data_IF_745643565991
#
_entry.id   IF_745643565991
#
_cell.length_a   1.000
_cell.length_b   1.000
_cell.length_c   1.000
_cell.angle_alpha   90.00
_cell.angle_beta   90.00
_cell.angle_gamma   90.00
#
_symmetry.space_group_name_H-M   'P 1'
#
loop_
_entity.id
_entity.type
_entity.pdbx_description
1 polymer ?
#
# COMPACT_ATOMS: atom_id res chain seq x y z
N UNK A 1 -16.28 31.61 -6.86
CA UNK A 1 -15.34 31.06 -7.40
C UNK A 1 -14.24 31.56 -7.33
N UNK A 2 -13.70 30.94 -6.19
CA UNK A 2 -12.42 31.21 -5.87
C UNK A 2 -10.85 30.66 -6.54
N UNK A 3 -10.11 30.85 -7.34
CA UNK A 3 -9.08 30.18 -7.76
C UNK A 3 -8.02 29.84 -7.18
N UNK A 4 -7.48 28.69 -6.87
CA UNK A 4 -6.28 28.10 -5.99
C UNK A 4 -4.96 28.69 -6.96
N UNK A 5 -4.42 28.97 -6.09
CA UNK A 5 -2.89 29.72 -6.46
C UNK A 5 -1.73 28.57 -7.08
N UNK A 6 -1.37 28.67 -8.46
CA UNK A 6 -0.97 27.86 -9.46
C UNK A 6 0.83 27.11 -8.77
N UNK A 7 1.35 28.36 -7.80
CA UNK A 7 2.39 28.37 -7.49
C UNK A 7 2.85 27.50 -5.87
N UNK A 8 2.56 25.75 -5.94
CA UNK A 8 3.64 25.46 -5.49
C UNK A 8 3.99 24.35 -6.68
N UNK A 9 5.14 24.42 -7.19
CA UNK A 9 5.82 23.50 -7.78
C UNK A 9 6.80 22.95 -7.15
N UNK A 10 6.64 21.70 -6.39
CA UNK A 10 7.64 21.08 -5.40
C UNK A 10 7.95 20.35 -6.68
N UNK A 11 8.91 20.61 -7.24
CA UNK A 11 10.01 19.64 -8.34
C UNK A 11 10.45 18.58 -7.46
N UNK A 12 9.80 17.68 -6.29
CA UNK A 12 10.22 16.45 -6.18
C UNK A 12 9.73 15.37 -7.19
N UNK A 13 10.73 14.55 -7.94
CA UNK A 13 9.89 14.11 -8.59
C UNK A 13 9.71 12.77 -7.53
N UNK A 14 8.11 12.85 -7.46
CA UNK A 14 7.26 11.80 -6.54
C UNK A 14 7.15 10.67 -7.27
N UNK A 15 8.46 9.65 -7.11
CA UNK A 15 8.26 8.43 -7.03
C UNK A 15 6.92 7.50 -6.11
N UNK A 16 6.14 6.96 -7.68
CA UNK A 16 5.05 6.31 -6.84
C UNK A 16 5.59 5.15 -5.23
N UNK A 17 4.58 4.71 -4.93
CA UNK A 17 4.99 3.50 -3.77
C UNK A 17 5.36 2.15 -4.29
N UNK A 18 4.78 2.11 -5.45
CA UNK A 18 5.11 0.57 -6.74
C UNK A 18 6.38 0.86 -7.03
N UNK A 19 7.01 2.16 -7.76
CA UNK A 19 8.72 2.52 -8.28
C UNK A 19 9.49 2.01 -6.74
N UNK A 20 8.95 3.15 -5.48
CA UNK A 20 9.71 2.49 -4.55
C UNK A 20 10.05 0.68 -3.80
N UNK A 21 8.73 0.64 -4.31
CA UNK A 21 9.04 -1.13 -3.48
C UNK A 21 10.05 -1.86 -4.52
N UNK A 22 9.59 -1.92 -5.91
CA UNK A 22 10.58 -3.10 -6.70
C UNK A 22 12.00 -2.25 -6.38
N UNK A 23 12.19 -1.19 -6.29
CA UNK A 23 13.14 -0.25 -6.36
C UNK A 23 14.17 -1.31 -5.22
N UNK A 24 13.55 -1.54 -3.82
CA UNK A 24 14.06 -1.72 -2.43
C UNK A 24 13.94 -3.57 -2.75
N UNK A 25 13.55 -4.09 -3.97
CA UNK A 25 13.25 -5.48 -4.16
C UNK A 25 14.60 -5.41 -4.76
N UNK A 26 15.07 -4.55 -5.92
CA UNK A 26 16.18 -4.60 -6.57
C UNK A 26 16.85 -4.55 -5.47
N UNK A 27 17.58 -3.40 -4.55
CA UNK A 27 18.58 -3.49 -3.61
C UNK A 27 18.73 -4.79 -2.65
N UNK A 28 18.01 -5.19 -2.53
CA UNK A 28 17.44 -6.67 -1.35
C UNK A 28 18.59 -7.75 -2.36
N UNK A 29 18.47 -8.00 -3.78
CA UNK A 29 19.20 -8.89 -4.34
C UNK A 29 20.38 -8.30 -4.69
N UNK A 30 20.76 -7.10 -5.37
CA UNK A 30 22.03 -6.56 -5.26
C UNK A 30 23.07 -6.82 -3.85
N UNK A 31 22.36 -6.74 -3.01
CA UNK A 31 23.09 -6.67 -1.41
C UNK A 31 23.24 -8.04 -0.80
N UNK A 32 22.53 -8.88 -1.58
CA UNK A 32 22.13 -10.44 -1.30
C UNK A 32 21.68 -10.42 0.22
N UNK A 33 20.77 -10.00 0.43
CA UNK A 33 19.72 -10.00 1.98
C UNK A 33 18.34 -9.93 1.79
N UNK A 34 18.04 -11.07 0.41
CA UNK A 34 16.51 -11.65 0.26
C UNK A 34 15.92 -11.93 1.65
N UNK A 35 15.90 -12.43 2.39
CA UNK A 35 15.14 -12.10 4.23
C UNK A 35 14.84 -10.98 4.52
N UNK A 36 15.72 -9.94 4.50
CA UNK A 36 15.25 -8.92 4.93
C UNK A 36 13.95 -8.03 4.69
N UNK A 37 13.23 -8.08 5.49
CA UNK A 37 11.74 -7.76 5.65
C UNK A 37 12.04 -5.79 5.51
N UNK A 38 11.31 -5.45 4.50
CA UNK A 38 10.87 -3.99 4.50
C UNK A 38 9.67 -3.64 4.54
N UNK A 39 9.88 -2.50 5.68
CA UNK A 39 8.45 -1.85 6.12
C UNK A 39 8.67 0.07 5.84
N UNK A 40 7.29 0.38 5.06
CA UNK A 40 7.74 1.82 4.90
C UNK A 40 6.86 2.42 5.97
N UNK A 41 7.87 3.13 6.61
CA UNK A 41 7.17 3.84 8.12
C UNK A 41 6.67 4.88 7.40
N UNK A 42 6.48 5.42 6.00
CA UNK A 42 6.37 6.56 6.11
C UNK A 42 4.95 6.42 5.26
N UNK A 43 4.53 5.57 4.82
CA UNK A 43 3.43 5.14 4.75
C UNK A 43 2.66 4.73 5.35
N UNK A 44 2.75 4.36 6.49
CA UNK A 44 2.20 3.84 7.66
C UNK A 44 1.64 5.29 8.35
N UNK A 45 2.22 6.61 8.60
CA UNK A 45 2.36 7.47 9.39
C UNK A 45 1.53 8.32 8.48
N UNK A 46 1.43 8.66 7.19
CA UNK A 46 0.56 8.70 6.55
C UNK A 46 -1.31 8.47 6.44
N UNK A 47 -1.28 6.97 6.23
CA UNK A 47 -2.24 6.43 6.46
C UNK A 47 -2.87 6.75 7.73
N UNK A 48 -2.28 6.64 9.01
CA UNK A 48 -2.65 6.99 10.04
C UNK A 48 -3.27 8.68 10.49
N UNK A 49 -2.05 9.39 9.48
CA UNK A 49 -2.74 10.64 9.67
C UNK A 49 -3.91 10.84 9.05
N UNK A 50 -4.25 10.12 7.36
CA UNK A 50 -5.46 10.35 7.11
C UNK A 50 -6.48 9.56 7.69
N UNK A 51 -6.66 8.56 8.60
CA UNK A 51 -7.10 8.16 9.06
C UNK A 51 -8.45 9.02 10.36
N UNK A 52 -6.81 9.31 10.82
CA UNK A 52 -7.66 10.67 11.75
C UNK A 52 -8.04 11.90 11.69
N UNK A 53 -7.70 12.33 10.30
CA UNK A 53 -8.30 13.46 9.59
C UNK A 53 -9.70 12.84 9.20
N UNK A 54 -10.38 11.83 8.42
CA UNK A 54 -11.34 11.22 8.01
C UNK A 54 -12.05 9.85 8.68
N UNK A 55 -11.95 9.70 9.98
CA UNK A 55 -12.31 8.69 10.90
C UNK A 55 -13.67 7.84 9.90
N UNK A 56 -14.26 8.42 9.32
CA UNK A 56 -15.05 7.42 8.10
C UNK A 56 -14.55 6.48 7.21
N UNK A 57 -13.52 6.93 6.92
CA UNK A 57 -12.96 6.07 6.35
C UNK A 57 -12.27 4.94 7.10
N UNK A 58 -12.13 4.66 8.06
CA UNK A 58 -12.09 3.38 8.95
C UNK A 58 -13.12 2.46 8.96
N UNK A 59 -14.09 3.26 8.63
CA UNK A 59 -15.57 2.79 9.02
C UNK A 59 -15.49 1.71 7.72
N UNK A 60 -15.05 2.26 6.68
CA UNK A 60 -15.52 1.52 5.18
C UNK A 60 -14.14 0.49 4.98
N UNK A 61 -13.55 -0.55 5.81
CA UNK A 61 -12.56 -1.37 6.11
C UNK A 61 -13.36 -2.16 6.14
N UNK A 62 -14.41 -1.74 7.20
CA UNK A 62 -15.75 -2.67 8.30
C UNK A 62 -17.06 -3.15 7.06
N UNK A 63 -17.14 -2.30 6.26
CA UNK A 63 -18.39 -2.94 5.46
C UNK A 63 -17.68 -3.17 4.12
N UNK A 64 -16.76 -3.50 3.66
CA UNK A 64 -15.98 -4.38 2.51
C UNK A 64 -16.28 -5.82 2.96
N UNK A 65 -16.98 -6.35 2.35
CA UNK A 65 -17.74 -7.53 2.38
C UNK A 65 -15.83 -8.16 2.29
N UNK A 66 -15.90 -8.82 3.01
CA UNK A 66 -14.55 -9.70 2.79
C UNK A 66 -14.86 -10.54 1.65
N UNK A 67 -14.44 -10.13 0.37
CA UNK A 67 -14.28 -11.04 -0.66
C UNK A 67 -13.44 -12.34 -0.47
N UNK A 68 -14.20 -13.19 -0.27
CA UNK A 68 -13.93 -14.70 0.29
C UNK A 68 -13.15 -15.19 -0.58
N UNK A 69 -11.36 -15.29 -0.97
CA UNK A 69 -10.30 -15.48 -1.53
C UNK A 69 -10.89 -16.78 -2.25
N UNK A 70 -11.15 -17.38 -3.72
CA UNK A 70 -11.69 -18.39 -3.80
C UNK A 70 -10.92 -19.25 -3.26
N UNK A 71 -11.43 -20.36 -3.14
CA UNK A 71 -11.07 -21.76 -2.05
C UNK A 71 -10.25 -22.36 -2.56
N UNK A 72 -8.99 -22.58 -2.78
CA UNK A 72 -7.61 -23.18 -3.06
C UNK A 72 -8.26 -24.22 -3.64
N UNK A 73 -8.37 -24.87 -5.10
CA UNK A 73 -8.63 -26.38 -5.90
C UNK A 73 -8.25 -27.32 -4.85
N UNK A 74 -7.72 -27.20 -3.92
CA UNK A 74 -7.00 -28.60 -3.21
C UNK A 74 -8.00 -29.40 -2.06
N UNK A 75 -8.99 -28.79 -2.03
CA UNK A 75 -9.83 -29.74 -1.11
C UNK A 75 -11.00 -30.57 -1.68
N UNK A 76 -11.15 -30.30 -3.29
CA UNK A 76 -12.12 -31.26 -4.09
C UNK A 76 -11.39 -32.18 -4.65
N UNK A 77 -9.85 -32.82 -4.43
CA UNK A 77 -9.68 -33.65 -4.67
C UNK A 77 -9.90 -34.99 -3.06
N UNK A 78 -10.16 -34.47 -1.66
CA UNK A 78 -9.85 -35.41 -0.75
C UNK A 78 -11.46 -35.76 -0.35
N UNK A 79 -12.53 -35.37 -1.67
CA UNK A 79 -13.66 -36.45 -1.32
C UNK A 79 -13.76 -37.47 -2.86
N UNK A 80 -12.76 -37.83 -3.50
CA UNK A 80 -13.12 -39.08 -4.18
C UNK A 80 -12.27 -40.51 -4.04
#
# INVERSE_FOLDING_TARGET
MAAVPTAVQVRAKVQSRADRADDIARLKQELALPELDYVDISAQLELQKALHRWPLLAEMERLQPKVLAPARPSELERLS
#
